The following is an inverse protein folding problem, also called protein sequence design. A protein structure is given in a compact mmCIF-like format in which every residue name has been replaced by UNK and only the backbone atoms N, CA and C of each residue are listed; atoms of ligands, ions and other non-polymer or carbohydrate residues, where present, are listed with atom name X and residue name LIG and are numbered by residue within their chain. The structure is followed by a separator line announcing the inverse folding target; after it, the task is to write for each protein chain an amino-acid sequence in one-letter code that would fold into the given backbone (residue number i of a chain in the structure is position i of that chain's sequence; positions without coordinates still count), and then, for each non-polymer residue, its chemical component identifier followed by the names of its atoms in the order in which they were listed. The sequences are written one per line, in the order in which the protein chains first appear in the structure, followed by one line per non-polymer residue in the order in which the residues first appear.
data_IF_124143703814
#
_entry.id   IF_124143703814
#
_cell.length_a   1.000
_cell.length_b   1.000
_cell.length_c   1.000
_cell.angle_alpha   90.00
_cell.angle_beta   90.00
_cell.angle_gamma   90.00
#
_symmetry.space_group_name_H-M   'P 1'
#
loop_
_entity.id
_entity.type
_entity.pdbx_description
1 polymer ?
#
# COMPACT_ATOMS: atom_id res chain seq x y z
N UNK A 1 40.68 -7.28 -9.04
CA UNK A 1 39.95 -8.11 -9.16
C UNK A 1 38.55 -7.37 -9.75
N UNK A 2 37.15 -7.63 -9.66
CA UNK A 2 36.32 -7.08 -9.87
C UNK A 2 35.31 -7.32 -8.24
N UNK A 3 34.49 -6.26 -7.87
CA UNK A 3 33.58 -6.13 -6.67
C UNK A 3 32.21 -5.83 -7.07
N UNK A 4 31.23 -6.54 -6.45
CA UNK A 4 29.94 -6.32 -6.96
C UNK A 4 28.65 -5.72 -5.89
N UNK A 5 28.11 -4.89 -5.96
CA UNK A 5 27.39 -4.11 -4.81
C UNK A 5 26.00 -4.51 -5.49
N UNK A 6 25.18 -4.70 -4.70
CA UNK A 6 23.75 -5.10 -4.97
C UNK A 6 22.84 -3.90 -4.50
N UNK A 7 21.78 -3.36 -4.78
CA UNK A 7 20.64 -2.46 -4.45
C UNK A 7 19.85 -3.76 -3.74
N UNK A 8 19.52 -3.11 -2.69
CA UNK A 8 18.40 -4.18 -2.21
C UNK A 8 17.11 -3.47 -1.33
N UNK A 9 15.71 -3.05 -1.69
CA UNK A 9 14.80 -2.27 -1.01
C UNK A 9 13.99 -3.13 -0.33
N UNK A 10 14.31 -3.55 1.07
CA UNK A 10 12.76 -3.98 1.90
C UNK A 10 11.75 -3.49 2.76
N UNK A 11 11.46 -2.57 1.82
CA UNK A 11 10.65 -0.83 2.59
C UNK A 11 9.09 -1.71 2.02
N UNK A 12 9.50 -2.02 0.48
CA UNK A 12 8.11 -2.29 0.12
C UNK A 12 7.54 -3.16 -1.25
N UNK A 13 7.08 -3.60 -1.99
CA UNK A 13 7.32 -4.43 -3.08
C UNK A 13 6.06 -3.77 -4.14
N UNK A 14 5.99 -4.19 -5.48
CA UNK A 14 4.99 -3.76 -6.23
C UNK A 14 3.48 -4.65 -5.90
N UNK A 15 2.52 -3.72 -6.30
CA UNK A 15 1.00 -4.25 -5.99
C UNK A 15 0.62 -5.22 -7.08
N UNK A 16 1.41 -5.93 -7.84
CA UNK A 16 1.55 -7.05 -8.59
C UNK A 16 2.33 -8.46 -7.68
N UNK A 17 3.21 -7.79 -6.76
CA UNK A 17 3.36 -9.33 -5.85
C UNK A 17 2.76 -9.53 -5.40
N UNK A 18 2.89 -11.13 -5.38
CA UNK A 18 1.66 -12.21 -5.35
C UNK A 18 1.42 -12.07 -3.58
N UNK A 19 2.43 -11.41 -2.86
CA UNK A 19 2.46 -10.76 -1.67
C UNK A 19 0.84 -10.06 -1.45
N UNK A 20 0.82 -9.03 -2.25
CA UNK A 20 0.12 -8.20 -2.40
C UNK A 20 -1.07 -8.98 -2.64
N UNK A 21 -1.32 -9.44 -3.28
CA UNK A 21 -2.36 -10.42 -4.40
C UNK A 21 -3.37 -10.88 -3.04
N UNK A 22 -2.34 -11.37 -2.10
CA UNK A 22 -2.83 -12.28 -1.26
C UNK A 22 -3.17 -11.56 0.29
N UNK A 23 -2.68 -10.37 0.62
CA UNK A 23 -2.84 -9.78 1.53
C UNK A 23 -4.16 -9.08 1.14
N UNK A 24 -4.41 -8.70 0.13
CA UNK A 24 -5.41 -7.75 -0.20
C UNK A 24 -7.06 -8.75 0.03
N UNK A 25 -6.68 -10.00 -0.51
CA UNK A 25 -7.42 -11.14 -0.37
C UNK A 25 -7.70 -11.32 1.03
N UNK A 26 -6.89 -11.09 2.17
CA UNK A 26 -6.75 -11.46 3.15
C UNK A 26 -6.58 -13.24 3.33
N UNK A 27 -6.13 -14.14 2.47
CA UNK A 27 -5.33 -15.32 2.69
C UNK A 27 -4.80 -15.35 4.07
N UNK A 28 -4.95 -16.54 4.52
CA UNK A 28 -4.51 -16.75 6.02
C UNK A 28 -2.86 -16.70 5.76
N UNK A 29 -2.17 -16.03 6.84
CA UNK A 29 -0.68 -15.77 7.29
C UNK A 29 -0.50 -14.76 6.05
N UNK A 30 -1.13 -14.08 5.26
CA UNK A 30 -0.44 -13.04 4.29
C UNK A 30 -1.09 -11.80 4.43
N UNK A 31 -2.58 -11.77 5.82
CA UNK A 31 -3.11 -10.73 6.17
C UNK A 31 -2.46 -9.17 6.35
N UNK A 32 -1.49 -9.53 7.01
CA UNK A 32 -0.81 -8.39 8.07
C UNK A 32 0.69 -7.54 7.25
N UNK A 33 1.02 -8.29 6.10
CA UNK A 33 1.81 -8.36 5.39
C UNK A 33 2.01 -6.56 4.87
N UNK A 34 0.99 -6.36 4.52
CA UNK A 34 1.08 -4.71 4.38
C UNK A 34 -0.05 -4.31 5.70
N UNK A 35 0.25 -2.72 5.36
CA UNK A 35 -0.96 -1.90 6.33
C UNK A 35 -2.20 -2.17 5.93
N UNK A 36 -3.13 -2.50 6.30
CA UNK A 36 -4.39 -1.72 5.84
C UNK A 36 -5.43 -0.99 7.35
N UNK A 37 -5.81 -0.19 6.67
CA UNK A 37 -6.62 0.84 7.56
C UNK A 37 -8.52 0.53 7.32
N UNK A 38 -9.24 0.53 7.81
CA UNK A 38 -10.58 0.82 7.08
C UNK A 38 -11.28 2.54 7.13
N UNK A 39 -10.22 3.37 7.11
CA UNK A 39 -10.17 4.88 7.26
C UNK A 39 -11.29 5.08 8.12
N UNK A 40 -11.32 6.53 7.84
CA UNK A 40 -12.70 7.05 8.70
C UNK A 40 -13.66 7.91 7.56
N UNK A 41 -15.05 7.13 8.49
CA UNK A 41 -16.20 7.64 8.03
C UNK A 41 -16.31 9.16 8.15
N UNK A 42 -16.84 10.20 7.37
CA UNK A 42 -16.84 11.67 7.25
C UNK A 42 -18.68 11.67 7.37
N UNK A 43 -18.89 12.71 7.96
CA UNK A 43 -20.31 13.03 8.28
C UNK A 43 -21.56 12.36 6.74
N UNK A 44 -20.99 12.55 5.93
CA UNK A 44 -21.80 12.30 4.25
C UNK A 44 -21.38 10.72 4.18
N UNK A 45 -20.85 9.80 5.33
CA UNK A 45 -20.34 8.31 4.84
C UNK A 45 -19.17 8.47 3.54
N UNK A 46 -18.44 8.85 3.51
CA UNK A 46 -17.27 8.64 2.50
C UNK A 46 -16.26 8.51 3.38
N UNK A 47 -15.37 7.36 3.17
CA UNK A 47 -13.93 7.13 3.68
C UNK A 47 -12.95 8.06 3.56
N UNK A 48 -12.54 8.53 4.36
CA UNK A 48 -11.43 9.52 4.55
C UNK A 48 -9.98 8.66 4.98
N UNK A 49 -9.10 9.07 4.69
CA UNK A 49 -7.80 8.35 5.29
C UNK A 49 -7.61 8.77 6.40
N UNK A 50 -6.78 7.70 6.98
CA UNK A 50 -7.16 7.62 8.56
C UNK A 50 -5.85 8.31 9.63
N UNK A 51 -5.43 8.96 8.52
CA UNK A 51 -4.29 10.08 8.99
C UNK A 51 -3.39 11.08 8.00
N UNK A 52 -2.95 12.02 8.42
CA UNK A 52 -2.80 13.07 7.49
C UNK A 52 -1.29 12.75 6.59
N UNK A 53 -0.69 11.53 6.59
CA UNK A 53 0.67 11.03 6.35
C UNK A 53 0.70 11.23 4.63
N UNK A 54 1.52 11.91 3.78
CA UNK A 54 1.58 12.44 2.41
C UNK A 54 2.87 11.36 1.77
N UNK A 55 2.22 11.53 0.85
CA UNK A 55 3.38 10.61 -0.03
C UNK A 55 4.64 10.90 -0.51
N UNK A 56 5.67 10.12 -0.80
CA UNK A 56 7.59 10.44 -1.19
C UNK A 56 7.14 11.51 -2.58
N UNK A 57 6.55 10.34 -3.24
CA UNK A 57 6.74 10.64 -4.87
C UNK A 57 5.40 11.83 -5.31
N UNK A 58 3.94 11.48 -4.59
CA UNK A 58 3.06 12.44 -5.19
C UNK A 58 2.72 13.16 -4.18
N UNK A 59 2.37 14.66 -4.19
CA UNK A 59 2.20 15.78 -3.34
C UNK A 59 0.05 15.51 -2.80
N UNK A 60 -0.08 14.39 -2.67
CA UNK A 60 -1.06 13.49 -2.76
C UNK A 60 -1.46 12.35 -1.99
N UNK A 61 -2.56 12.26 -1.18
CA UNK A 61 -2.58 10.83 -0.09
C UNK A 61 -1.74 10.10 -0.01
N UNK A 62 -1.03 9.35 0.63
CA UNK A 62 -0.33 7.87 0.81
C UNK A 62 -0.88 6.44 0.66
N UNK A 63 -2.11 6.80 0.23
CA UNK A 63 -3.54 5.82 1.10
C UNK A 63 -4.62 6.11 -0.07
N UNK A 64 -4.98 4.28 -0.56
CA UNK A 64 -5.51 4.19 -1.83
C UNK A 64 -6.84 2.75 -1.17
N UNK A 65 -7.69 3.38 -2.08
CA UNK A 65 -8.89 2.39 -1.62
C UNK A 65 -8.87 1.36 -2.21
N UNK A 66 -8.86 0.09 -1.68
CA UNK A 66 -9.15 -1.15 -2.66
C UNK A 66 -10.49 -1.88 -2.32
N UNK A 67 -11.67 -1.50 -2.79
CA UNK A 67 -12.36 -2.36 -2.10
C UNK A 67 -12.58 -3.82 -2.52
N UNK A 68 -13.11 -4.53 -1.54
CA UNK A 68 -13.86 -4.39 -0.67
C UNK A 68 -13.39 -4.12 0.56
N UNK A 69 -11.67 -4.50 0.59
CA UNK A 69 -10.89 -4.73 2.21
C UNK A 69 -10.28 -3.49 3.20
N UNK A 70 -10.93 -2.40 2.31
CA UNK A 70 -10.55 -0.86 2.91
C UNK A 70 -9.44 -0.32 2.40
N UNK A 71 -8.45 0.79 2.82
CA UNK A 71 -7.53 1.37 2.53
C UNK A 71 -6.10 0.78 2.75
N UNK A 72 -5.75 1.24 1.94
CA UNK A 72 -3.88 0.47 2.15
C UNK A 72 -2.75 1.58 1.99
N UNK A 73 -2.09 1.10 2.53
CA UNK A 73 -0.55 2.08 2.78
C UNK A 73 0.17 2.39 1.73
N UNK A 74 0.70 3.39 0.88
CA UNK A 74 1.71 3.17 -0.38
C UNK A 74 2.47 4.84 -0.10
N UNK A 75 3.69 4.54 0.30
CA UNK A 75 4.65 5.58 0.35
C UNK A 75 5.26 6.08 -0.83
N UNK A 76 5.08 5.28 -2.05
CA UNK A 76 6.00 5.24 -3.37
C UNK A 76 4.77 5.10 -4.44
N UNK A 77 5.28 5.63 -6.09
CA UNK A 77 4.15 5.12 -6.78
C UNK A 77 3.53 3.55 -6.64
N UNK A 78 2.69 3.25 -6.94
CA UNK A 78 1.94 1.94 -7.45
C UNK A 78 1.93 2.20 -8.89
N UNK A 79 2.79 0.74 -9.61
CA UNK A 79 2.65 0.92 -10.91
C UNK A 79 0.91 0.65 -10.83
N UNK A 80 0.25 2.11 -11.23
CA UNK A 80 -1.50 1.89 -11.95
C UNK A 80 -0.73 0.68 -13.67
N UNK A 81 -1.65 -0.21 -13.24
CA UNK A 81 -2.12 -1.08 -14.40
C UNK A 81 -2.60 0.01 -15.57
N UNK A 82 -2.16 0.45 -17.15
CA UNK A 82 -3.13 0.71 -17.93
C UNK A 82 -4.60 0.20 -18.06
#
# INVERSE_FOLDING_TARGET
GIKVILDFVPNHTSNLHEWFNKSAARVPGYEDYYLWSDGILDDDGNRQPPNNWVSFTTKYHTIIFIPPNGLYLSLFLDQVTE
#
